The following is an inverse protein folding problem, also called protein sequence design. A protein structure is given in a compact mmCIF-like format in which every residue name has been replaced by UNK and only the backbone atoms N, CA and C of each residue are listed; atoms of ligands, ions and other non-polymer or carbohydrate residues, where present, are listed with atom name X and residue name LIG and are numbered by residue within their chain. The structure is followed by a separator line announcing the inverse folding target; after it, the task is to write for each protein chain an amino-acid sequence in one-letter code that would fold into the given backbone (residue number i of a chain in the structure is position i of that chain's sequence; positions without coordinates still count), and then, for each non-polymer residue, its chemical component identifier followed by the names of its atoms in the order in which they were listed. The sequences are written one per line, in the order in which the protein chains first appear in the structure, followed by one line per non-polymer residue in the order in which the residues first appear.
data_IF_987299013575
#
_entry.id   IF_987299013575
#
_cell.length_a   1.000
_cell.length_b   1.000
_cell.length_c   1.000
_cell.angle_alpha   90.00
_cell.angle_beta   90.00
_cell.angle_gamma   90.00
#
_symmetry.space_group_name_H-M   'P 1'
#
loop_
_entity.id
_entity.type
_entity.pdbx_description
1 polymer ?
#
# COMPACT_ATOMS: atom_id res chain seq x y z
N UNK A 1 17.30 -8.42 -9.18
CA UNK A 1 16.15 -9.33 -8.95
C UNK A 1 15.73 -9.69 -7.30
N UNK A 2 16.38 -9.74 -6.66
CA UNK A 2 16.00 -9.45 -5.02
C UNK A 2 15.27 -8.83 -4.56
N UNK A 3 15.32 -7.71 -5.18
CA UNK A 3 14.37 -6.85 -4.50
C UNK A 3 13.14 -7.10 -5.27
N UNK A 4 12.76 -7.37 -6.26
CA UNK A 4 11.56 -7.61 -7.05
C UNK A 4 11.03 -8.78 -6.22
N UNK A 5 11.59 -10.12 -5.64
CA UNK A 5 11.31 -11.15 -4.77
C UNK A 5 11.04 -10.22 -3.85
N UNK A 6 11.69 -9.29 -2.62
CA UNK A 6 11.06 -8.80 -1.71
C UNK A 6 9.90 -8.05 -1.56
N UNK A 7 9.80 -7.20 -3.31
CA UNK A 7 8.50 -6.42 -3.18
C UNK A 7 7.00 -7.31 -3.73
N UNK A 8 7.22 -8.38 -4.53
CA UNK A 8 6.19 -9.21 -4.48
C UNK A 8 5.88 -9.73 -3.32
N UNK A 9 7.10 -10.37 -2.27
CA UNK A 9 6.63 -10.86 -1.12
C UNK A 9 5.31 -9.69 -0.37
N UNK A 10 6.15 -8.16 -0.35
CA UNK A 10 5.26 -7.66 0.65
C UNK A 10 3.81 -7.38 0.20
N UNK A 11 3.79 -7.34 -1.28
CA UNK A 11 2.24 -7.09 -2.15
C UNK A 11 1.76 -8.57 -1.80
N UNK A 12 1.92 -9.65 -2.04
CA UNK A 12 1.23 -10.59 -1.41
C UNK A 12 1.03 -10.83 0.34
N UNK A 13 1.44 -10.08 1.06
CA UNK A 13 0.91 -10.04 2.50
C UNK A 13 0.07 -9.25 2.51
N UNK A 14 -0.10 -7.85 1.54
CA UNK A 14 -0.81 -6.96 1.32
C UNK A 14 -2.24 -7.84 1.28
N UNK A 15 -2.25 -8.49 0.29
CA UNK A 15 -3.45 -9.38 -0.28
C UNK A 15 -3.87 -9.86 0.51
N UNK A 16 -3.63 -10.50 1.36
CA UNK A 16 -3.51 -11.67 2.38
C UNK A 16 -4.21 -10.69 3.29
N UNK A 17 -4.22 -9.45 3.12
CA UNK A 17 -4.65 -8.43 4.66
C UNK A 17 -3.72 -8.99 6.05
N UNK A 18 -2.53 -9.43 5.95
CA UNK A 18 -1.68 -9.79 7.12
C UNK A 18 -1.18 -8.67 7.72
N UNK A 19 -1.33 -7.31 8.07
CA UNK A 19 -0.58 -6.71 8.71
C UNK A 19 0.60 -7.22 9.16
N UNK A 20 0.70 -7.93 10.28
CA UNK A 20 1.94 -8.46 10.66
C UNK A 20 2.72 -8.80 9.71
N UNK A 21 2.63 -9.54 9.04
CA UNK A 21 3.17 -10.24 8.01
C UNK A 21 3.84 -8.96 6.80
N UNK A 22 3.18 -8.03 6.60
CA UNK A 22 3.50 -6.44 6.49
C UNK A 22 4.60 -6.05 6.74
N UNK A 23 4.15 -5.71 8.14
CA UNK A 23 4.83 -5.05 8.65
C UNK A 23 6.45 -5.68 9.11
N UNK A 24 6.52 -6.99 8.73
CA UNK A 24 7.74 -8.32 9.42
C UNK A 24 8.54 -7.65 7.88
N UNK A 25 8.01 -7.27 6.68
CA UNK A 25 8.63 -7.15 5.61
C UNK A 25 9.36 -5.74 5.74
N UNK A 26 8.90 -4.64 6.62
CA UNK A 26 9.32 -3.45 6.48
C UNK A 26 10.82 -3.61 7.42
N UNK A 27 11.60 -1.93 7.41
CA UNK A 27 12.63 -1.68 7.91
C UNK A 27 11.90 -1.22 9.30
N UNK A 28 13.11 -1.09 9.92
CA UNK A 28 12.16 -0.53 11.33
C UNK A 28 12.21 0.95 11.04
N UNK A 29 12.91 1.54 10.32
CA UNK A 29 12.93 3.08 9.99
C UNK A 29 11.80 2.78 8.70
N UNK A 30 10.60 2.49 8.20
CA UNK A 30 10.03 2.46 7.08
C UNK A 30 9.32 3.62 7.11
N UNK A 31 8.96 4.38 5.81
CA UNK A 31 8.64 5.26 5.32
C UNK A 31 7.51 4.86 4.40
N UNK A 32 6.39 5.10 4.54
CA UNK A 32 5.06 5.60 3.59
C UNK A 32 4.89 6.69 3.79
N UNK A 33 4.88 6.58 1.48
CA UNK A 33 4.73 7.79 1.40
C UNK A 33 3.34 7.51 0.70
N UNK A 34 2.61 8.74 0.76
CA UNK A 34 0.91 8.23 0.06
C UNK A 34 1.14 8.67 -1.33
N UNK A 35 0.00 8.84 -1.89
CA UNK A 35 -0.84 9.78 -3.15
C UNK A 35 -0.76 11.49 -3.37
N UNK A 36 -0.68 11.78 -1.98
CA UNK A 36 -0.56 13.19 -1.39
C UNK A 36 0.81 13.87 -1.20
N UNK A 37 1.37 13.09 -1.13
CA UNK A 37 2.84 13.19 -0.32
C UNK A 37 3.17 13.08 0.81
N UNK A 38 1.79 12.61 1.55
CA UNK A 38 2.18 13.06 3.20
C UNK A 38 2.88 11.05 3.47
N UNK A 39 3.77 11.41 4.90
CA UNK A 39 4.86 10.84 4.70
C UNK A 39 4.82 9.72 6.40
N UNK A 40 4.63 9.09 6.66
CA UNK A 40 4.23 7.95 7.81
C UNK A 40 5.41 7.31 8.27
N UNK A 41 6.06 7.29 9.34
CA UNK A 41 7.28 6.41 9.35
C UNK A 41 7.04 5.59 10.70
N UNK A 42 7.78 4.57 10.31
CA UNK A 42 8.25 3.25 11.47
C UNK A 42 7.10 1.96 10.93
N UNK A 43 7.80 0.80 10.87
CA UNK A 43 7.16 -0.09 10.63
C UNK A 43 6.26 -0.31 11.81
N UNK A 44 6.42 -0.34 12.77
CA UNK A 44 5.19 0.14 14.26
C UNK A 44 4.08 0.52 13.51
N UNK A 45 4.32 1.68 13.14
CA UNK A 45 3.11 2.58 13.20
C UNK A 45 2.22 2.08 11.59
N UNK A 46 3.26 1.80 10.70
CA UNK A 46 2.49 1.10 8.95
C UNK A 46 1.67 -0.04 9.58
N UNK A 47 2.09 -0.79 10.57
CA UNK A 47 1.11 -2.12 10.76
C UNK A 47 0.24 -1.57 11.63
N UNK A 48 0.00 -0.92 12.00
CA UNK A 48 -1.44 -0.04 12.90
C UNK A 48 -2.32 0.48 11.22
N UNK A 49 -1.42 1.12 10.67
CA UNK A 49 -2.07 1.68 9.51
C UNK A 49 -2.99 0.85 8.64
N UNK A 50 -2.28 -0.25 8.25
CA UNK A 50 -2.50 -1.50 7.74
C UNK A 50 -3.92 -2.02 8.40
N UNK A 51 -3.61 -2.45 9.72
CA UNK A 51 -4.73 -3.23 10.11
C UNK A 51 -6.09 -2.31 9.88
N UNK A 52 -6.12 -1.36 10.65
CA UNK A 52 -6.86 -0.35 9.95
C UNK A 52 -7.82 0.39 8.38
N UNK A 53 -6.67 0.02 7.93
CA UNK A 53 -7.01 -0.16 6.29
C UNK A 53 -7.33 -1.07 6.11
N UNK A 54 -7.28 -2.79 6.27
CA UNK A 54 -7.75 -3.47 6.02
C UNK A 54 -9.05 -3.91 6.78
N UNK A 55 -9.81 -3.12 7.95
CA UNK A 55 -10.97 -2.97 8.22
C UNK A 55 -11.88 -2.28 7.64
N UNK A 56 -11.43 -1.27 7.30
CA UNK A 56 -12.06 -0.16 6.68
C UNK A 56 -12.81 -1.17 5.17
N UNK A 57 -11.61 -1.31 4.78
CA UNK A 57 -11.73 -2.12 3.44
C UNK A 57 -11.07 -3.82 2.87
N UNK A 58 -12.23 -4.70 3.51
CA UNK A 58 -11.88 -5.68 3.91
C UNK A 58 -11.28 -6.58 2.90
N UNK A 59 -11.90 -6.08 1.37
CA UNK A 59 -11.19 -6.75 0.03
C UNK A 59 -10.56 -6.22 -1.01
N UNK A 60 -9.53 -4.96 0.19
CA UNK A 60 -8.54 -4.53 -0.69
C UNK A 60 -7.82 -5.37 -1.61
N UNK A 61 -7.13 -5.16 -2.45
CA UNK A 61 -6.32 -5.82 -3.32
C UNK A 61 -5.39 -4.66 -4.62
N UNK A 62 -4.14 -5.40 -4.47
CA UNK A 62 -3.32 -4.86 -5.51
C UNK A 62 -3.41 -6.02 -6.70
N UNK A 63 -3.22 -5.07 -8.00
CA UNK A 63 -2.62 -6.38 -8.75
C UNK A 63 -1.40 -5.56 -9.32
N UNK A 64 -0.56 -6.60 -9.80
CA UNK A 64 0.94 -6.04 -10.71
C UNK A 64 0.55 -6.21 -11.81
N UNK A 65 0.82 -5.43 -13.03
CA UNK A 65 0.99 -5.51 -14.54
C UNK A 65 2.15 -5.68 -14.84
N UNK A 66 3.26 -4.84 -14.40
CA UNK A 66 4.83 -4.44 -14.96
C UNK A 66 5.40 -3.81 -13.75
N UNK A 67 6.48 -5.05 -13.94
CA UNK A 67 7.90 -4.84 -12.56
C UNK A 67 9.03 -4.22 -13.33
N UNK A 68 9.70 -3.23 -12.59
CA UNK A 68 10.81 -2.92 -12.93
C UNK A 68 12.30 -2.82 -12.33
N UNK A 69 13.19 -3.68 -12.12
CA UNK A 69 14.16 -3.78 -11.18
C UNK A 69 14.59 -2.21 -11.36
N UNK A 70 15.03 -1.49 -9.80
CA UNK A 70 16.06 -0.15 -10.54
C UNK A 70 17.35 -0.18 -9.02
N UNK A 71 17.97 0.32 -9.69
CA UNK A 71 19.04 0.67 -8.58
C UNK A 71 18.24 0.89 -6.77
N UNK A 72 18.72 -0.63 -5.77
CA UNK A 72 17.80 -0.14 -4.84
C UNK A 72 16.72 -0.47 -4.45
N UNK A 73 16.25 -0.70 -5.18
CA UNK A 73 14.48 -1.05 -5.01
C UNK A 73 13.59 -1.51 -6.55
N UNK A 74 12.62 -1.11 -6.47
CA UNK A 74 11.42 -1.90 -7.49
C UNK A 74 10.61 -0.54 -8.02
N UNK A 75 10.12 -0.56 -9.19
CA UNK A 75 9.00 0.46 -9.49
C UNK A 75 7.70 -0.20 -10.43
N UNK A 76 6.80 -0.09 -10.07
CA UNK A 76 5.46 -1.00 -10.37
C UNK A 76 4.57 -0.34 -11.33
N UNK A 77 3.97 -0.90 -12.16
CA UNK A 77 2.36 -0.35 -12.41
C UNK A 77 1.04 -1.21 -12.16
N UNK A 78 0.15 -1.37 -12.06
CA UNK A 78 -0.58 -1.78 -11.99
C UNK A 78 -2.02 -1.24 -11.68
N UNK A 79 -2.67 -1.94 -10.56
CA UNK A 79 -4.61 -1.02 -10.52
C UNK A 79 -4.33 -1.83 -8.66
N UNK A 80 -5.54 -1.00 -8.48
CA UNK A 80 -5.57 -1.38 -6.94
C UNK A 80 -7.24 -1.13 -6.83
N UNK A 81 -7.66 -2.04 -5.79
CA UNK A 81 -9.29 -1.98 -5.49
C UNK A 81 -9.86 -2.42 -4.12
N UNK A 82 -11.09 -2.32 -4.22
CA UNK A 82 -12.35 -2.97 -3.25
C UNK A 82 -13.31 -2.16 -3.42
N UNK A 83 -13.76 -2.80 -1.99
CA UNK A 83 -14.80 -1.83 -1.49
C UNK A 83 -14.89 -1.37 -0.06
N UNK A 84 -15.89 0.10 0.20
CA UNK A 84 -15.37 1.02 1.24
C UNK A 84 -17.08 1.37 1.47
N UNK A 85 -17.45 1.13 2.62
CA UNK A 85 -19.13 1.35 2.84
C UNK A 85 -19.92 0.72 1.29
N UNK A 86 -19.79 -0.44 1.04
CA UNK A 86 -20.32 -1.06 0.15
C UNK A 86 -19.99 -0.10 -1.12
N UNK A 87 -19.44 0.82 -1.49
CA UNK A 87 -18.82 1.26 -2.56
C UNK A 87 -18.00 0.85 -3.25
N UNK A 88 -17.84 0.18 -4.56
CA UNK A 88 -16.88 -0.25 -5.01
C UNK A 88 -15.73 0.48 -5.69
N UNK A 89 -14.58 0.40 -5.51
CA UNK A 89 -13.39 1.25 -6.25
C UNK A 89 -12.46 0.72 -7.29
N UNK A 90 -11.76 1.68 -8.12
CA UNK A 90 -10.86 0.32 -9.05
C UNK A 90 -9.95 1.74 -9.61
N UNK A 91 -8.78 1.89 -9.31
CA UNK A 91 -7.77 2.79 -9.84
C UNK A 91 -6.34 2.30 -10.09
N UNK A 92 -5.55 2.82 -11.21
CA UNK A 92 -4.66 2.58 -12.06
C UNK A 92 -3.34 2.95 -10.66
N UNK A 93 -2.32 2.60 -10.47
CA UNK A 93 -1.53 3.10 -9.72
C UNK A 93 -0.35 2.40 -10.20
N UNK A 94 0.80 3.40 -9.38
CA UNK A 94 2.33 2.98 -9.57
C UNK A 94 2.68 2.81 -7.85
N UNK A 95 3.80 1.70 -7.86
CA UNK A 95 3.83 2.08 -6.48
C UNK A 95 5.41 1.81 -6.77
N UNK A 96 6.63 2.59 -6.00
CA UNK A 96 8.00 2.54 -5.66
C UNK A 96 8.26 2.00 -4.53
N UNK A 97 9.53 0.87 -4.35
CA UNK A 97 9.66 0.65 -3.11
C UNK A 97 11.22 0.12 -2.93
N UNK A 98 12.02 1.19 -2.10
CA UNK A 98 13.17 0.99 -2.02
C UNK A 98 13.11 -0.48 -0.90
N UNK A 99 14.20 -1.01 -1.45
CA UNK A 99 14.68 -2.22 -0.46
C UNK A 99 15.89 -2.49 0.06
N UNK A 100 15.95 -2.37 1.21
CA UNK A 100 17.18 -2.25 2.67
C UNK A 100 16.89 -3.66 3.44
N UNK A 101 18.29 -4.55 2.96
CA UNK A 101 18.48 -5.69 4.04
C UNK A 101 17.60 -6.72 3.73
N UNK A 102 16.90 -6.98 2.85
CA UNK A 102 15.81 -7.71 2.23
C UNK A 102 14.64 -7.41 2.96
N UNK A 103 14.29 -5.75 3.34
CA UNK A 103 12.87 -5.73 3.61
C UNK A 103 12.96 -4.28 2.71
N UNK A 104 11.30 -4.16 2.90
CA UNK A 104 11.27 -2.39 2.05
C UNK A 104 11.11 -1.34 3.19
N UNK A 105 12.43 -0.64 2.79
CA UNK A 105 12.50 0.73 3.40
C UNK A 105 11.53 1.93 3.43
N UNK A 106 11.09 1.74 1.62
CA UNK A 106 9.87 3.12 1.80
C UNK A 106 8.89 2.35 0.59
N UNK A 107 7.91 2.68 0.97
CA UNK A 107 6.50 2.06 0.11
C UNK A 107 6.04 3.54 -0.27
N UNK A 108 6.25 4.08 -1.07
CA UNK A 108 5.66 4.80 -2.12
C UNK A 108 4.69 5.11 -3.11
N UNK A 109 3.30 5.66 -2.80
CA UNK A 109 2.06 5.29 -3.90
C UNK A 109 2.01 6.28 -4.84
N UNK A 110 1.97 5.96 -6.32
CA UNK A 110 1.22 7.27 -7.14
C UNK A 110 0.04 6.48 -7.87
N UNK A 111 -0.82 7.27 -6.67
CA UNK A 111 -2.58 7.05 -7.75
C UNK A 111 -3.45 8.67 -7.84
N UNK A 112 -4.12 8.31 -8.58
CA UNK A 112 -5.77 9.38 -8.07
C UNK A 112 -6.18 8.72 -7.99
N UNK A 113 -6.72 8.54 -6.08
CA UNK A 113 -7.66 8.33 -4.98
C UNK A 113 -8.43 9.04 -4.61
N UNK A 114 -8.83 10.05 -5.69
CA UNK A 114 -9.70 10.71 -5.86
C UNK A 114 -11.39 10.01 -5.68
N UNK A 115 -11.46 8.85 -6.23
CA UNK A 115 -12.81 7.97 -6.19
C UNK A 115 -13.03 7.61 -4.72
N UNK A 116 -11.77 7.33 -3.53
CA UNK A 116 -12.01 6.80 -2.73
C UNK A 116 -11.87 7.86 -1.84
N UNK A 117 -11.51 8.98 -1.67
CA UNK A 117 -11.28 9.93 -1.12
C UNK A 117 -12.58 10.64 -0.92
N UNK A 118 -13.36 10.68 -2.21
CA UNK A 118 -15.28 10.48 -2.11
C UNK A 118 -16.21 9.81 -1.32
N UNK A 119 -15.77 8.98 -1.36
CA UNK A 119 -15.79 7.68 -1.13
C UNK A 119 -15.98 7.87 0.54
N UNK A 120 -14.67 8.10 1.11
CA UNK A 120 -14.66 8.72 2.82
C UNK A 120 -14.96 9.90 3.22
N UNK A 121 -15.43 10.84 2.38
CA UNK A 121 -15.99 11.80 2.47
C UNK A 121 -17.22 11.87 2.65
N UNK A 122 -17.98 11.29 1.93
CA UNK A 122 -19.27 10.85 2.20
C UNK A 122 -19.94 9.86 3.41
N UNK A 123 -19.01 9.25 3.78
CA UNK A 123 -19.03 8.26 4.89
C UNK A 123 -18.15 9.37 6.26
N UNK A 124 -17.78 10.20 5.99
CA UNK A 124 -17.63 11.53 7.29
C UNK A 124 -19.42 11.81 7.31
N UNK A 125 -19.22 12.33 6.12
CA UNK A 125 -20.69 13.07 5.85
C UNK A 125 -21.93 12.99 7.21
N UNK A 126 -21.88 11.66 6.72
CA UNK A 126 -23.05 10.49 7.54
C UNK A 126 -23.11 10.56 8.55
N UNK A 127 -21.63 10.85 9.31
CA UNK A 127 -21.49 10.33 10.82
C UNK A 127 -20.71 11.71 11.15
N UNK A 128 -21.41 12.99 11.04
CA UNK A 128 -21.10 14.28 11.77
C UNK A 128 -22.47 14.87 12.34
#
# INVERSE_FOLDING_TARGET
MHSVRVFIEFVEAINRHDAKAVAALMTVDHCFVDSLGNVVRGASTMETGWMGYFSMCPDYWIRIDTVMDKAGGVLAVGEAGGTIDGQSWRIPAAWQAVVRDDRVAEWRVFADNKPVYEIMAKRQSLNS
#
